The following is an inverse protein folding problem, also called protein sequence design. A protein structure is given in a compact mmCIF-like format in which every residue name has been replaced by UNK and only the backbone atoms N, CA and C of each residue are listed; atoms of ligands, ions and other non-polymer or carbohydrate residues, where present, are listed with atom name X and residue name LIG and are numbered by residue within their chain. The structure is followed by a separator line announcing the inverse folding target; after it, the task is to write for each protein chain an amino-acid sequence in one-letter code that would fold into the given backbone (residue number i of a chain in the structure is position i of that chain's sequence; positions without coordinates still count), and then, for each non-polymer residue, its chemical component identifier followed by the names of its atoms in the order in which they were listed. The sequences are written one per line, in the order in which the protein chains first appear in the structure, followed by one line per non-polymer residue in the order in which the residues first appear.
data_IF_998338183090
#
_entry.id   IF_998338183090
#
_cell.length_a   1.000
_cell.length_b   1.000
_cell.length_c   1.000
_cell.angle_alpha   90.00
_cell.angle_beta   90.00
_cell.angle_gamma   90.00
#
_symmetry.space_group_name_H-M   'P 1'
#
loop_
_entity.id
_entity.type
_entity.pdbx_description
1 polymer ?
#
# COMPACT_ATOMS: atom_id res chain seq x y z
N UNK A 1 12.19 13.99 -22.61
CA UNK A 1 10.71 14.01 -22.39
C UNK A 1 9.79 13.01 -21.60
N UNK A 2 9.70 13.44 -20.35
CA UNK A 2 9.04 12.32 -19.33
C UNK A 2 7.46 13.13 -18.98
N UNK A 3 6.60 12.82 -19.31
CA UNK A 3 5.51 13.35 -19.37
C UNK A 3 4.88 13.25 -17.86
N UNK A 4 5.17 14.29 -16.87
CA UNK A 4 4.62 14.51 -15.36
C UNK A 4 3.07 14.35 -15.44
N UNK A 5 2.30 13.41 -14.95
CA UNK A 5 0.93 13.10 -14.89
C UNK A 5 1.22 14.22 -13.52
N UNK A 6 0.48 15.53 -13.95
CA UNK A 6 -0.29 16.77 -12.28
C UNK A 6 -1.54 16.29 -12.96
N UNK A 7 -1.96 15.49 -11.81
CA UNK A 7 -3.03 15.79 -11.44
C UNK A 7 -3.28 16.46 -10.03
N UNK A 8 -3.95 18.08 -10.27
CA UNK A 8 -3.66 19.35 -10.02
C UNK A 8 -4.83 19.03 -8.32
N UNK A 9 -4.36 18.48 -7.21
CA UNK A 9 -5.39 18.17 -6.09
C UNK A 9 -4.72 18.88 -4.82
N UNK A 10 -4.65 19.99 -4.53
CA UNK A 10 -3.84 20.80 -3.46
C UNK A 10 -3.24 20.27 -2.62
N UNK A 11 -1.87 20.03 -2.63
CA UNK A 11 -1.13 19.27 -2.18
C UNK A 11 -0.93 19.98 -0.47
N UNK A 12 -1.14 19.25 0.45
CA UNK A 12 -0.68 19.55 1.66
C UNK A 12 0.15 18.21 1.98
N UNK A 13 1.45 18.96 2.75
CA UNK A 13 2.35 17.88 2.79
C UNK A 13 2.35 17.82 4.15
N UNK A 14 2.20 16.53 4.57
CA UNK A 14 2.95 15.93 5.86
C UNK A 14 2.05 14.75 6.36
N UNK A 15 2.51 13.41 6.41
CA UNK A 15 2.60 12.22 6.89
C UNK A 15 1.28 11.29 7.66
N UNK A 16 0.42 11.32 6.44
CA UNK A 16 -0.73 10.61 6.55
C UNK A 16 -0.71 9.55 5.34
N UNK A 17 -1.13 8.21 4.94
CA UNK A 17 -1.22 6.88 4.42
C UNK A 17 -2.86 7.51 4.43
N UNK A 18 -3.06 8.47 2.94
CA UNK A 18 -4.58 8.71 2.52
C UNK A 18 -4.57 7.56 1.50
N UNK A 19 -5.80 7.21 2.67
CA UNK A 19 -7.04 6.19 2.15
C UNK A 19 -8.11 7.11 1.74
N UNK A 20 -8.36 7.35 0.50
CA UNK A 20 -9.43 8.12 -0.13
C UNK A 20 -10.54 6.65 0.02
N UNK A 21 -11.08 6.93 1.07
CA UNK A 21 -12.84 5.82 0.74
C UNK A 21 -13.41 6.66 -0.40
N UNK A 22 -13.14 6.47 -1.29
CA UNK A 22 -14.23 6.79 -2.79
C UNK A 22 -15.79 5.97 -2.47
N UNK A 23 -16.87 6.78 -2.35
CA UNK A 23 -18.12 6.40 -2.25
C UNK A 23 -18.82 4.86 -3.14
N UNK A 24 -19.14 4.21 -2.14
CA UNK A 24 -19.54 2.89 -3.31
C UNK A 24 -19.90 3.01 -4.54
N UNK A 25 -19.19 1.72 -4.88
CA UNK A 25 -18.95 1.87 -6.20
C UNK A 25 -19.96 0.74 -6.63
N UNK A 26 -21.17 1.08 -7.56
CA UNK A 26 -22.10 -0.24 -7.67
C UNK A 26 -21.37 -0.92 -9.30
N UNK A 27 -21.40 -1.90 -9.32
CA UNK A 27 -20.76 -2.18 -10.48
C UNK A 27 -22.03 -3.19 -10.87
N UNK A 28 -22.69 -2.87 -12.80
CA UNK A 28 -23.51 -4.00 -12.85
C UNK A 28 -22.84 -4.57 -14.31
N UNK A 29 -23.05 -5.88 -14.05
CA UNK A 29 -22.26 -6.75 -15.28
C UNK A 29 -23.71 -7.50 -15.76
N UNK A 30 -23.83 -7.92 -16.64
CA UNK A 30 -24.68 -8.94 -17.74
C UNK A 30 -24.93 -10.05 -17.02
N UNK A 31 -25.79 -10.29 -16.43
CA UNK A 31 -25.54 -12.21 -15.91
C UNK A 31 -25.73 -12.59 -14.28
N UNK A 32 -24.97 -10.99 -14.00
CA UNK A 32 -24.19 -11.40 -12.85
C UNK A 32 -24.95 -10.48 -11.72
N UNK A 33 -25.63 -9.44 -12.25
CA UNK A 33 -26.32 -8.15 -11.34
C UNK A 33 -26.01 -7.21 -11.00
N UNK A 34 -26.08 -6.29 -9.80
CA UNK A 34 -25.01 -5.35 -9.03
C UNK A 34 -24.69 -5.66 -7.82
N UNK A 35 -22.90 -5.76 -8.00
CA UNK A 35 -22.20 -5.61 -6.99
C UNK A 35 -22.36 -4.48 -6.50
N UNK A 36 -21.99 -4.15 -5.28
CA UNK A 36 -21.72 -3.11 -4.44
C UNK A 36 -20.38 -2.94 -3.79
N UNK A 37 -19.32 -2.29 -3.89
CA UNK A 37 -18.38 -2.54 -3.48
C UNK A 37 -17.77 -0.89 -2.86
N UNK A 38 -16.65 -0.94 -1.84
CA UNK A 38 -15.91 0.41 -1.50
C UNK A 38 -14.49 0.49 -2.68
N UNK A 39 -14.44 1.57 -3.07
CA UNK A 39 -13.00 1.26 -3.48
C UNK A 39 -12.12 1.83 -2.36
N UNK A 40 -10.80 1.72 -2.33
CA UNK A 40 -9.67 1.69 -1.61
C UNK A 40 -8.97 2.38 -2.05
N UNK A 41 -8.31 3.78 -2.54
CA UNK A 41 -7.47 4.27 -2.64
C UNK A 41 -6.14 5.06 -1.96
N UNK A 42 -5.32 4.10 -1.84
CA UNK A 42 -3.91 4.79 -0.93
C UNK A 42 -2.66 4.91 -1.14
N UNK A 43 -1.99 5.65 -1.37
CA UNK A 43 -0.23 6.10 -1.40
C UNK A 43 0.50 4.86 -0.88
N UNK A 44 1.53 4.70 -1.79
CA UNK A 44 2.81 3.82 -0.69
C UNK A 44 2.98 4.71 0.13
N UNK A 45 3.94 4.53 0.74
CA UNK A 45 5.28 5.17 1.59
C UNK A 45 6.45 5.89 0.40
N UNK A 46 6.42 7.15 0.86
CA UNK A 46 7.38 8.03 0.01
C UNK A 46 8.99 7.28 0.50
N UNK A 47 10.14 6.74 0.34
CA UNK A 47 11.25 6.17 0.25
C UNK A 47 12.17 7.60 -0.06
N UNK A 48 13.02 8.20 0.92
CA UNK A 48 14.17 8.90 0.09
C UNK A 48 14.82 8.08 -0.90
N UNK A 49 15.59 8.82 -1.80
CA UNK A 49 15.70 8.61 -3.08
C UNK A 49 17.36 7.66 -2.33
N UNK A 50 17.75 8.19 -1.76
CA UNK A 50 18.91 8.19 -0.62
C UNK A 50 19.06 6.51 0.38
N UNK A 51 17.48 6.18 0.38
CA UNK A 51 17.32 4.56 1.19
C UNK A 51 16.70 3.54 -0.08
N UNK A 52 16.63 4.20 -1.12
CA UNK A 52 15.95 3.43 -2.17
C UNK A 52 17.03 2.81 -3.11
N UNK A 53 17.37 1.11 -2.41
CA UNK A 53 18.25 0.50 -2.93
C UNK A 53 18.15 -0.82 -3.78
N UNK A 54 16.86 -1.32 -3.98
CA UNK A 54 16.34 -2.26 -4.51
C UNK A 54 15.12 -2.65 -4.51
N UNK A 55 14.17 -2.37 -5.71
CA UNK A 55 12.99 -2.61 -5.36
C UNK A 55 12.55 -3.98 -6.06
N UNK A 56 13.38 -5.25 -6.02
CA UNK A 56 13.41 -6.86 -6.31
C UNK A 56 13.09 -7.44 -5.56
N UNK A 57 11.38 -7.93 -5.72
CA UNK A 57 10.83 -9.02 -4.60
C UNK A 57 9.49 -7.73 -3.92
N UNK A 58 9.53 -6.45 -4.18
CA UNK A 58 8.46 -5.43 -3.79
C UNK A 58 7.08 -5.85 -3.63
N UNK A 59 6.57 -6.07 -5.21
CA UNK A 59 5.31 -6.95 -5.46
C UNK A 59 5.21 -8.05 -4.49
N UNK A 60 6.28 -9.05 -4.19
CA UNK A 60 5.86 -10.22 -3.54
C UNK A 60 5.80 -9.88 -1.98
N UNK A 61 6.30 -8.62 -1.09
CA UNK A 61 6.85 -8.34 -0.26
C UNK A 61 5.10 -7.75 0.04
N UNK A 62 4.40 -6.87 -1.41
CA UNK A 62 3.16 -6.48 -1.14
C UNK A 62 1.96 -7.37 -0.93
N UNK A 63 2.39 -8.46 -1.72
CA UNK A 63 1.50 -9.46 -1.61
C UNK A 63 1.15 -10.60 -0.40
N UNK A 64 2.55 -10.45 0.28
CA UNK A 64 2.62 -11.61 1.11
C UNK A 64 2.12 -10.64 2.43
N UNK A 65 2.20 -9.56 2.42
CA UNK A 65 1.51 -8.76 3.46
C UNK A 65 -0.07 -8.54 3.04
N UNK A 66 -0.26 -8.93 2.46
CA UNK A 66 -2.09 -8.53 2.19
C UNK A 66 -2.17 -9.86 3.13
N UNK A 67 -1.91 -11.06 2.56
CA UNK A 67 -2.13 -12.65 2.88
C UNK A 67 -1.95 -12.64 4.48
N UNK A 68 -0.42 -11.52 4.71
CA UNK A 68 -0.47 -11.77 6.43
C UNK A 68 -1.65 -11.28 6.82
N UNK A 69 -2.22 -9.52 6.27
CA UNK A 69 -3.44 -8.86 6.73
C UNK A 69 -4.81 -9.49 6.96
N UNK A 70 -4.73 -10.70 5.93
CA UNK A 70 -5.71 -11.14 6.01
C UNK A 70 -5.92 -12.21 6.67
N UNK A 71 -4.59 -13.13 7.01
CA UNK A 71 -4.81 -13.98 8.40
C UNK A 71 -4.87 -13.75 10.11
N UNK A 72 -4.52 -12.14 9.61
CA UNK A 72 -4.55 -11.57 10.82
C UNK A 72 -5.75 -10.60 11.17
N UNK A 73 -6.67 -10.98 10.08
CA UNK A 73 -8.02 -10.01 10.54
C UNK A 73 -8.01 -8.41 10.96
N UNK A 74 -7.20 -8.40 9.90
CA UNK A 74 -6.73 -6.57 10.02
C UNK A 74 -8.35 -6.26 9.14
N UNK A 75 -8.23 -4.85 9.33
CA UNK A 75 -9.30 -4.02 8.68
C UNK A 75 -9.16 -3.89 7.29
N UNK A 76 -9.99 -3.43 6.35
CA UNK A 76 -9.51 -4.02 5.11
C UNK A 76 -9.02 -2.49 4.50
N UNK A 77 -9.41 -1.49 5.61
CA UNK A 77 -8.75 -0.09 5.46
C UNK A 77 -7.53 0.04 6.13
N UNK A 78 -7.20 -0.74 6.53
CA UNK A 78 -5.78 -0.64 6.94
C UNK A 78 -4.75 -1.80 6.43
N UNK A 79 -4.98 -2.60 5.26
CA UNK A 79 -4.71 -4.00 4.77
C UNK A 79 -3.73 -3.35 3.70
N UNK A 80 -4.41 -2.46 2.45
CA UNK A 80 -3.44 -2.13 1.81
C UNK A 80 -2.10 -1.36 2.05
N UNK A 81 -2.47 -0.15 3.12
CA UNK A 81 -1.33 0.86 3.95
C UNK A 81 -0.02 -0.15 4.56
N UNK A 82 -0.67 -0.98 4.94
CA UNK A 82 -0.02 -1.82 5.82
C UNK A 82 0.95 -3.17 4.53
N UNK A 83 0.35 -3.33 3.66
CA UNK A 83 1.47 -3.89 2.18
C UNK A 83 1.97 -3.06 1.80
N UNK A 84 1.81 -2.08 1.57
CA UNK A 84 2.56 -0.52 1.28
C UNK A 84 3.99 -0.15 1.77
N UNK A 85 3.52 -0.60 3.24
CA UNK A 85 4.43 -0.01 4.01
C UNK A 85 5.35 -1.05 3.75
N UNK A 86 5.35 -2.49 3.64
CA UNK A 86 6.19 -3.19 3.82
C UNK A 86 6.34 -3.50 2.69
N UNK A 87 6.07 -3.09 1.60
CA UNK A 87 7.29 -3.32 0.39
C UNK A 87 7.96 -2.15 -0.21
N UNK A 88 7.93 -0.83 0.88
CA UNK A 88 8.38 -0.14 0.81
C UNK A 88 9.81 -0.28 1.68
N UNK A 89 9.51 -0.90 2.82
CA UNK A 89 10.73 -1.15 3.88
C UNK A 89 11.53 -2.67 3.05
N UNK A 90 10.89 -2.82 2.15
CA UNK A 90 11.77 -3.85 1.27
C UNK A 90 12.53 -3.33 0.67
N UNK A 91 12.53 -1.81 -0.22
CA UNK A 91 13.36 -1.55 -0.92
C UNK A 91 14.49 -0.89 -0.87
N UNK A 92 14.52 -1.02 0.61
CA UNK A 92 15.74 -0.81 1.44
C UNK A 92 16.82 -1.59 1.31
N UNK A 93 16.77 -2.42 0.74
CA UNK A 93 17.76 -3.14 1.07
C UNK A 93 17.83 -4.60 -0.29
N UNK A 94 18.84 -4.96 -0.29
CA UNK A 94 19.38 -5.61 -1.49
C UNK A 94 18.85 -6.74 -1.91
N UNK A 95 18.49 -7.10 -2.52
CA UNK A 95 17.74 -8.68 -3.18
C UNK A 95 16.34 -8.66 -2.79
N UNK A 96 15.81 -10.17 -3.00
CA UNK A 96 14.33 -10.26 -3.14
C UNK A 96 13.66 -10.21 -1.22
N UNK A 97 14.88 -10.95 -0.51
CA UNK A 97 14.07 -11.57 0.66
C UNK A 97 14.88 -10.73 2.05
N UNK A 98 15.93 -10.01 1.54
CA UNK A 98 16.67 -9.68 2.62
C UNK A 98 15.67 -8.10 3.25
N UNK A 99 15.62 -7.43 2.40
CA UNK A 99 14.59 -5.92 3.09
C UNK A 99 12.89 -6.63 4.00
N UNK A 100 12.74 -7.54 3.69
CA UNK A 100 11.75 -8.22 4.53
C UNK A 100 11.47 -7.48 5.95
N UNK A 101 10.63 -6.90 6.24
CA UNK A 101 10.66 -6.67 7.97
C UNK A 101 10.21 -7.57 8.35
N UNK A 102 10.51 -7.57 9.79
CA UNK A 102 10.61 -8.05 11.06
C UNK A 102 9.18 -7.52 11.34
N UNK A 103 8.30 -8.04 12.36
CA UNK A 103 7.02 -7.48 13.37
C UNK A 103 7.23 -7.21 14.09
N UNK A 104 8.36 -6.39 14.22
CA UNK A 104 9.38 -5.73 15.11
C UNK A 104 9.72 -4.19 14.69
N UNK A 105 9.62 -4.21 13.83
CA UNK A 105 10.28 -3.00 12.90
C UNK A 105 9.50 -1.54 12.91
N UNK A 106 9.97 -0.92 13.94
CA UNK A 106 9.03 0.76 13.96
C UNK A 106 8.37 1.13 13.07
N UNK A 107 9.04 1.12 11.69
CA UNK A 107 7.94 1.16 10.49
C UNK A 107 6.61 0.77 10.50
N UNK A 108 6.18 -0.45 11.15
CA UNK A 108 4.94 -1.17 11.14
C UNK A 108 4.59 -0.84 12.16
N UNK A 109 5.12 -0.22 13.45
CA UNK A 109 4.06 0.01 14.91
C UNK A 109 2.87 0.83 14.30
N UNK A 110 2.58 2.05 13.41
CA UNK A 110 1.37 1.69 13.53
C UNK A 110 0.07 1.21 12.74
N UNK A 111 0.42 -0.31 12.36
CA UNK A 111 -0.38 -1.01 11.83
C UNK A 111 -0.61 -2.03 12.70
N UNK A 112 0.51 -2.62 13.49
CA UNK A 112 0.43 -3.74 14.71
C UNK A 112 -0.20 -3.44 16.26
N UNK A 113 -0.47 -2.68 16.05
CA UNK A 113 -1.16 -2.38 17.87
C UNK A 113 -3.03 -2.74 17.19
#
# INVERSE_FOLDING_TARGET
MSVAWRYDCGILTSDFTFVRLQNVAKLHAKGIGTITGKLLVGTAESIPQTELIDTTGAGDAFIGAVLYSICANMPPEKMLPFAAQVAAIKCRALGARAGLPRSTDHHLSHFLV
#
